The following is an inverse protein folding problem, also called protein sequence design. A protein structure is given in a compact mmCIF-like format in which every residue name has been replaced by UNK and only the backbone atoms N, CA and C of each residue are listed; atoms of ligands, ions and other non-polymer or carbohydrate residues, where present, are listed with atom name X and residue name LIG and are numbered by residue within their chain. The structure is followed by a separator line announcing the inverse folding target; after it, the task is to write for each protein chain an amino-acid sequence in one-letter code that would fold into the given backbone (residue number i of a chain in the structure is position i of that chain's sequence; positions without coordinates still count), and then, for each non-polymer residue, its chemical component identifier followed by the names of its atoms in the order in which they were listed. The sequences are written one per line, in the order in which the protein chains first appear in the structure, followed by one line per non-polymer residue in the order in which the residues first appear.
data_IF_116169172628
#
_entry.id   IF_116169172628
#
_cell.length_a   1.000
_cell.length_b   1.000
_cell.length_c   1.000
_cell.angle_alpha   90.00
_cell.angle_beta   90.00
_cell.angle_gamma   90.00
#
_symmetry.space_group_name_H-M   'P 1'
#
loop_
_entity.id
_entity.type
_entity.pdbx_description
1 polymer ?
#
# COMPACT_ATOMS: atom_id res chain seq x y z
N UNK A 1 13.08 4.91 11.71
CA UNK A 1 13.66 4.01 12.33
C UNK A 1 12.26 4.24 13.42
N UNK A 2 11.57 2.84 13.38
CA UNK A 2 10.06 3.38 14.72
C UNK A 2 10.73 2.65 15.93
N UNK A 3 10.68 3.69 16.76
CA UNK A 3 10.82 3.19 18.23
C UNK A 3 10.01 2.28 18.70
N UNK A 4 10.77 1.07 19.37
CA UNK A 4 10.22 0.09 19.76
C UNK A 4 9.15 0.10 20.41
N UNK A 5 8.64 1.17 21.64
CA UNK A 5 7.70 1.98 22.69
C UNK A 5 6.50 2.59 22.12
N UNK A 6 6.32 2.74 20.41
CA UNK A 6 5.02 3.69 19.77
C UNK A 6 4.43 2.38 19.02
N UNK A 7 4.82 1.24 18.86
CA UNK A 7 4.05 0.54 18.46
C UNK A 7 2.18 0.29 18.98
N UNK A 8 1.48 0.57 18.01
CA UNK A 8 0.17 0.57 18.65
C UNK A 8 -0.42 -0.96 18.31
N UNK A 9 -1.24 -1.36 19.76
CA UNK A 9 -1.94 -2.28 19.62
C UNK A 9 -2.65 -2.94 18.48
N UNK A 10 -3.27 -1.64 17.79
CA UNK A 10 -4.41 -1.63 16.97
C UNK A 10 -4.36 -0.17 16.11
N UNK A 11 -4.46 0.13 14.62
CA UNK A 11 -4.17 0.78 13.59
C UNK A 11 -4.54 0.36 12.24
N UNK A 12 -3.67 1.58 11.41
CA UNK A 12 -3.71 1.15 9.92
C UNK A 12 -2.58 1.41 9.57
N UNK A 13 -2.12 -0.15 8.76
CA UNK A 13 -1.09 0.14 8.23
C UNK A 13 -1.77 0.06 6.26
N UNK A 14 -0.48 1.67 6.07
CA UNK A 14 -1.52 1.92 4.54
C UNK A 14 0.49 0.99 3.62
N UNK A 15 -0.39 0.39 3.25
CA UNK A 15 0.68 -0.34 1.69
C UNK A 15 0.54 0.72 0.40
N UNK A 16 1.71 1.24 0.06
CA UNK A 16 1.02 2.15 -1.36
C UNK A 16 2.44 1.36 -2.05
N UNK A 17 1.91 1.31 -3.79
CA UNK A 17 3.32 0.85 -4.25
C UNK A 17 3.27 1.42 -5.76
N UNK A 18 4.30 1.73 -6.27
CA UNK A 18 4.39 2.73 -7.50
C UNK A 18 5.12 1.73 -8.53
N UNK A 19 4.31 1.39 -9.99
CA UNK A 19 4.10 0.54 -10.77
C UNK A 19 5.62 0.77 -11.42
N UNK A 20 6.10 -0.46 -12.15
CA UNK A 20 6.86 -0.72 -13.19
C UNK A 20 6.75 -0.66 -14.42
N UNK A 21 6.41 0.55 -14.67
CA UNK A 21 5.89 1.05 -15.80
C UNK A 21 4.11 0.97 -16.12
N UNK A 22 3.58 0.79 -17.44
CA UNK A 22 2.41 1.31 -17.41
C UNK A 22 1.33 0.14 -18.33
N UNK A 23 1.25 -1.23 -18.07
CA UNK A 23 0.55 -2.10 -18.95
C UNK A 23 -0.43 -1.65 -18.18
N UNK A 24 -1.53 -2.47 -19.00
CA UNK A 24 -3.41 -2.06 -18.26
C UNK A 24 -4.01 -3.02 -17.75
N UNK A 25 -3.25 -4.14 -17.23
CA UNK A 25 -3.31 -5.03 -16.15
C UNK A 25 -2.60 -4.55 -14.45
N UNK A 26 -2.01 -3.40 -14.35
CA UNK A 26 -1.22 -3.18 -13.62
C UNK A 26 -1.91 -3.11 -12.09
N UNK A 27 -2.58 -1.97 -12.11
CA UNK A 27 -3.92 -1.81 -11.40
C UNK A 27 -4.78 -2.94 -10.85
N UNK A 28 -5.26 -3.61 -11.98
CA UNK A 28 -6.35 -5.02 -11.30
C UNK A 28 -5.65 -6.06 -11.04
N UNK A 29 -4.12 -6.26 -11.02
CA UNK A 29 -2.82 -7.73 -10.66
C UNK A 29 -2.92 -6.81 -8.83
N UNK A 30 -2.51 -5.58 -9.24
CA UNK A 30 -1.96 -5.28 -7.67
C UNK A 30 -3.23 -5.08 -6.72
N UNK A 31 -4.32 -4.10 -7.03
CA UNK A 31 -5.54 -4.75 -6.59
C UNK A 31 -5.93 -5.82 -5.78
N UNK A 32 -5.60 -7.32 -6.30
CA UNK A 32 -6.18 -8.14 -6.20
C UNK A 32 -5.08 -9.16 -5.50
N UNK A 33 -3.82 -8.68 -5.37
CA UNK A 33 -2.72 -8.95 -4.70
C UNK A 33 -3.18 -8.15 -3.12
N UNK A 34 -3.01 -7.19 -3.21
CA UNK A 34 -3.38 -5.86 -2.09
C UNK A 34 -4.67 -6.67 -1.36
N UNK A 35 -5.68 -6.51 -2.16
CA UNK A 35 -7.29 -7.20 -1.53
C UNK A 35 -7.07 -8.33 -0.77
N UNK A 36 -6.37 -9.34 -1.43
CA UNK A 36 -6.57 -10.71 -0.65
C UNK A 36 -5.32 -11.60 -0.54
N UNK A 37 -4.27 -11.19 -1.40
CA UNK A 37 -2.79 -12.06 -1.45
C UNK A 37 -2.32 -11.85 -0.39
N UNK A 38 -1.94 -10.58 -0.23
CA UNK A 38 -1.09 -10.03 0.80
C UNK A 38 -1.48 -10.26 2.42
N UNK A 39 -2.97 -9.86 2.98
CA UNK A 39 -3.26 -10.17 4.17
C UNK A 39 -3.58 -11.84 4.16
N UNK A 40 -3.77 -12.51 3.18
CA UNK A 40 -3.50 -14.17 3.50
C UNK A 40 -2.46 -14.75 3.49
N UNK A 41 -1.02 -13.99 2.86
CA UNK A 41 0.18 -13.92 3.28
C UNK A 41 0.47 -13.64 4.80
N UNK A 42 0.41 -12.89 5.22
CA UNK A 42 0.58 -12.11 6.71
C UNK A 42 -0.49 -13.04 7.42
N UNK A 43 -1.24 -13.44 7.08
CA UNK A 43 -2.19 -14.27 8.49
C UNK A 43 -1.44 -15.96 8.48
N UNK A 44 -1.55 -15.97 7.07
CA UNK A 44 -0.16 -17.70 7.22
C UNK A 44 1.19 -17.68 7.68
N UNK A 45 1.56 -16.36 7.33
CA UNK A 45 3.24 -16.26 8.33
C UNK A 45 3.28 -16.05 9.61
N UNK A 46 2.17 -14.92 10.44
CA UNK A 46 2.66 -15.18 11.64
C UNK A 46 1.44 -14.47 12.03
N UNK A 47 -0.15 -15.02 11.74
CA UNK A 47 -1.06 -15.25 12.42
C UNK A 47 -1.78 -13.48 12.63
N UNK A 48 -1.42 -12.28 11.68
CA UNK A 48 -2.25 -11.33 11.78
C UNK A 48 -3.24 -10.91 11.14
N UNK A 49 -4.63 -10.69 11.69
CA UNK A 49 -5.41 -10.32 10.79
C UNK A 49 -4.99 -9.08 9.97
N UNK A 50 -4.83 -8.61 8.36
CA UNK A 50 -5.04 -7.43 7.72
C UNK A 50 -6.72 -7.62 7.67
N UNK A 51 -7.58 -6.40 7.89
CA UNK A 51 -8.96 -6.41 7.32
C UNK A 51 -8.88 -5.36 6.57
N UNK A 52 -8.57 -5.24 5.02
CA UNK A 52 -8.93 -4.39 3.91
C UNK A 52 -9.97 -3.39 4.13
N UNK A 53 -9.70 -2.00 4.70
CA UNK A 53 -10.77 -0.73 4.22
C UNK A 53 -10.62 -0.24 3.12
N UNK A 54 -9.73 0.52 2.18
CA UNK A 54 -9.88 1.27 1.72
C UNK A 54 -8.73 1.28 -0.15
N UNK A 55 -9.03 1.32 -1.15
CA UNK A 55 -8.20 0.75 -2.29
C UNK A 55 -8.29 2.63 -3.04
N UNK A 56 -6.91 3.26 -3.22
CA UNK A 56 -6.68 4.18 -3.80
C UNK A 56 -6.39 4.02 -5.26
N UNK A 57 -6.16 4.73 -6.09
CA UNK A 57 -5.42 5.05 -7.26
C UNK A 57 -4.43 6.08 -6.87
N UNK A 58 -2.66 6.34 -6.65
CA UNK A 58 -2.05 6.92 -7.29
C UNK A 58 -1.85 7.60 -8.71
N UNK A 59 -2.24 8.77 -8.88
CA UNK A 59 -2.28 9.46 -10.18
C UNK A 59 -1.02 10.71 -9.63
N UNK A 60 -0.42 10.56 -10.99
CA UNK A 60 0.42 11.24 -11.63
C UNK A 60 -0.01 12.17 -12.58
N UNK A 61 0.46 13.60 -13.03
CA UNK A 61 -0.10 14.11 -13.84
C UNK A 61 1.27 14.17 -14.80
N UNK A 62 1.44 14.10 -15.93
CA UNK A 62 2.60 14.09 -17.07
C UNK A 62 2.40 15.36 -17.84
N UNK A 63 3.23 15.72 -18.29
CA UNK A 63 3.40 16.76 -19.06
C UNK A 63 2.91 16.27 -20.51
N UNK A 64 2.41 16.42 -21.43
CA UNK A 64 2.87 15.97 -22.99
C UNK A 64 3.93 16.72 -23.35
N UNK A 65 5.32 16.40 -23.95
CA UNK A 65 6.19 16.69 -23.95
C UNK A 65 6.89 17.82 -25.65
N UNK A 66 5.77 17.05 -26.24
CA UNK A 66 5.46 17.91 -27.86
C UNK A 66 4.30 19.06 -27.78
N UNK A 67 4.15 19.85 -26.64
CA UNK A 67 2.70 20.76 -26.82
C UNK A 67 3.64 22.60 -25.58
N UNK A 68 3.86 23.41 -26.17
CA UNK A 68 4.45 24.48 -25.32
C UNK A 68 3.53 24.74 -24.46
N UNK A 69 4.52 25.43 -23.49
CA UNK A 69 4.09 25.46 -22.00
C UNK A 69 2.61 26.47 -21.64
N UNK A 70 1.86 26.64 -22.89
CA UNK A 70 0.99 27.66 -22.57
C UNK A 70 -0.59 26.75 -23.27
N UNK A 71 -0.18 25.44 -23.53
CA UNK A 71 -0.75 24.31 -24.33
C UNK A 71 -0.88 23.42 -23.65
N UNK A 72 0.06 22.83 -23.09
CA UNK A 72 0.24 21.71 -21.93
C UNK A 72 -1.01 21.15 -21.29
N UNK A 73 -1.88 20.40 -22.33
CA UNK A 73 -3.06 19.62 -20.78
C UNK A 73 -2.18 18.70 -20.27
N UNK A 74 -1.85 18.50 -18.99
CA UNK A 74 -1.42 17.44 -17.98
C UNK A 74 -2.28 16.26 -18.13
N UNK A 75 -1.71 15.27 -18.56
CA UNK A 75 -2.73 13.79 -18.56
C UNK A 75 -2.43 13.58 -17.25
N UNK A 76 -3.26 12.94 -16.55
CA UNK A 76 -3.77 12.28 -15.55
C UNK A 76 -3.05 10.74 -15.60
N UNK A 77 -2.29 9.80 -15.02
CA UNK A 77 -1.85 8.50 -15.23
C UNK A 77 -1.67 8.05 -14.35
N UNK A 78 -2.29 6.99 -14.07
CA UNK A 78 -2.26 5.87 -12.45
C UNK A 78 -0.87 5.15 -12.67
N UNK A 79 0.16 6.02 -11.89
CA UNK A 79 1.59 5.47 -11.34
C UNK A 79 1.78 4.41 -10.40
N UNK A 80 0.25 3.78 -9.72
CA UNK A 80 0.76 3.72 -8.40
C UNK A 80 -0.27 2.87 -7.71
N UNK A 81 -0.88 2.31 -6.62
CA UNK A 81 -1.81 1.88 -5.88
C UNK A 81 -1.65 2.27 -4.31
N UNK A 82 -2.93 2.79 -3.58
CA UNK A 82 -2.31 2.51 -1.91
C UNK A 82 -3.71 1.52 -1.60
N UNK A 83 -3.16 1.06 -0.69
CA UNK A 83 -3.81 0.32 0.14
C UNK A 83 -4.11 0.12 1.67
N UNK A 84 -4.93 0.49 2.40
CA UNK A 84 -5.35 0.64 3.95
C UNK A 84 -5.86 -0.11 4.34
N UNK A 85 -5.08 -0.99 5.30
CA UNK A 85 -5.80 -1.98 5.85
C UNK A 85 -6.04 -1.86 7.73
N UNK A 86 -6.72 -2.28 8.39
CA UNK A 86 -6.73 -2.44 9.97
C UNK A 86 -6.19 -3.76 10.54
N UNK A 87 -5.67 -3.64 11.37
CA UNK A 87 -5.21 -4.11 12.38
C UNK A 87 -5.65 -3.95 13.47
N UNK A 88 -5.73 -5.35 14.34
CA UNK A 88 -6.46 -5.35 16.04
C UNK A 88 -5.58 -6.02 16.55
N UNK A 89 -5.44 -5.87 18.24
CA UNK A 89 -5.09 -7.30 19.04
C UNK A 89 -4.08 -7.48 18.88
N UNK A 90 -2.67 -6.90 18.07
CA UNK A 90 -1.70 -7.46 18.12
C UNK A 90 -0.25 -6.76 18.94
N UNK A 91 -0.34 -7.85 19.60
CA UNK A 91 1.36 -7.73 20.24
C UNK A 91 2.31 -7.16 18.93
N UNK A 92 3.60 -6.63 20.10
CA UNK A 92 4.64 -6.07 19.32
C UNK A 92 5.53 -6.90 18.42
N UNK A 93 5.52 -8.51 19.13
CA UNK A 93 6.20 -9.07 18.09
C UNK A 93 6.00 -9.39 17.15
N UNK A 94 4.29 -9.52 16.72
CA UNK A 94 3.77 -9.74 15.89
C UNK A 94 3.58 -8.59 15.07
N UNK A 95 3.39 -7.56 15.32
CA UNK A 95 3.87 -6.16 14.65
C UNK A 95 5.07 -6.61 13.96
N UNK A 96 5.50 -6.61 14.67
CA UNK A 96 7.18 -6.39 13.92
C UNK A 96 7.76 -7.83 12.59
N UNK A 97 7.00 -8.51 13.07
CA UNK A 97 6.76 -9.80 11.85
C UNK A 97 5.66 -9.55 10.99
N UNK A 98 4.51 -9.07 11.06
CA UNK A 98 3.71 -8.26 9.75
C UNK A 98 4.40 -7.49 9.37
N UNK A 99 5.46 -6.56 9.59
CA UNK A 99 5.76 -5.47 8.46
C UNK A 99 6.59 -6.04 7.98
N UNK A 100 7.99 -6.75 8.69
CA UNK A 100 8.55 -7.56 7.65
C UNK A 100 8.09 -8.61 6.92
N UNK A 101 6.54 -9.08 6.67
CA UNK A 101 6.20 -9.47 5.90
C UNK A 101 5.95 -8.96 4.93
N UNK A 102 4.61 -7.96 5.42
CA UNK A 102 4.27 -7.06 4.48
C UNK A 102 5.56 -6.22 3.06
N UNK A 103 6.70 -6.16 3.84
CA UNK A 103 8.02 -5.70 3.12
C UNK A 103 8.45 -6.37 2.40
N UNK A 104 8.48 -7.99 2.89
CA UNK A 104 8.94 -8.93 2.08
C UNK A 104 7.92 -9.41 0.84
N UNK A 105 6.88 -8.89 0.89
CA UNK A 105 6.16 -9.59 0.13
C UNK A 105 6.02 -8.03 -1.21
N UNK A 106 6.33 -6.75 -0.76
CA UNK A 106 5.86 -5.78 -1.83
C UNK A 106 7.56 -6.01 -2.46
N UNK A 107 8.15 -6.24 -2.13
CA UNK A 107 9.98 -6.76 -2.12
C UNK A 107 10.17 -7.89 -3.67
N UNK A 108 8.98 -8.40 -2.88
CA UNK A 108 9.88 -9.52 -4.56
C UNK A 108 8.52 -9.76 -5.83
N UNK A 109 8.05 -8.71 -5.99
CA UNK A 109 6.51 -8.37 -6.60
C UNK A 109 7.37 -7.72 -7.65
N UNK A 110 7.50 -8.27 -9.23
CA UNK A 110 7.89 -7.45 -10.26
C UNK A 110 6.97 -7.12 -10.90
N UNK A 111 5.77 -6.60 -10.44
CA UNK A 111 5.07 -5.69 -11.36
C UNK A 111 5.64 -3.72 -10.55
N UNK A 112 5.90 -3.96 -9.30
CA UNK A 112 6.14 -3.06 -8.18
C UNK A 112 7.37 -2.53 -8.62
N UNK A 113 7.73 -0.87 -8.87
CA UNK A 113 9.05 -0.68 -8.65
C UNK A 113 9.62 0.01 -7.76
N UNK A 114 8.86 0.29 -6.72
CA UNK A 114 9.05 0.78 -5.39
C UNK A 114 7.53 0.66 -4.52
N UNK A 115 8.12 0.79 -3.12
CA UNK A 115 6.89 0.42 -2.60
C UNK A 115 7.06 1.17 -1.06
N UNK A 116 5.98 1.65 -0.03
CA UNK A 116 6.10 2.54 0.80
C UNK A 116 4.89 1.80 2.41
N UNK A 117 5.50 1.64 3.60
CA UNK A 117 4.98 0.90 4.07
C UNK A 117 4.83 2.32 4.99
N UNK A 118 3.59 2.79 5.56
CA UNK A 118 3.04 3.42 6.61
C UNK A 118 1.99 3.28 7.73
N UNK A 119 2.42 3.69 8.82
CA UNK A 119 1.49 3.28 9.94
C UNK A 119 0.81 4.07 10.46
N UNK A 120 -0.47 4.19 10.84
CA UNK A 120 -1.34 5.39 11.61
C UNK A 120 -1.92 4.34 13.19
N UNK A 121 -0.85 5.05 13.94
CA UNK A 121 -1.88 4.60 15.73
C UNK A 121 -3.03 5.24 15.65
N UNK A 122 -4.15 6.67 15.10
CA UNK A 122 -5.16 7.20 15.52
C UNK A 122 -5.75 7.40 13.71
N UNK A 123 -6.92 7.14 13.66
CA UNK A 123 -7.31 7.31 12.17
C UNK A 123 -8.55 7.76 12.04
N UNK A 124 -9.18 8.63 13.26
CA UNK A 124 -10.55 9.27 12.98
C UNK A 124 -11.27 8.13 13.07
N UNK A 125 -12.92 8.67 13.36
CA UNK A 125 -13.40 7.83 12.90
C UNK A 125 -13.93 7.38 11.64
N UNK A 126 -13.47 6.11 11.34
CA UNK A 126 -13.39 5.33 10.15
C UNK A 126 -14.78 5.03 9.87
N UNK A 127 -15.87 5.80 9.46
CA UNK A 127 -16.98 5.49 9.39
C UNK A 127 -17.32 4.06 8.47
N UNK A 128 -17.86 2.97 9.05
CA UNK A 128 -17.82 1.39 8.36
C UNK A 128 -19.49 1.98 7.15
#
# INVERSE_FOLDING_TARGET
MIFVEDIPESGLIIVSVLFNGYKHNFQNDSRRDLLKRLPNHVKEKCGVQLVPIQFSLIRSIERTPDMSEKQSIGRARTVGVEYRYRFEHVEKKGFEEMYKEVRNYCSQTSIWRDYDIMFADYVGEINE
#
